data_IF_987201675124
#
_entry.id   IF_987201675124
#
_cell.length_a   1.000
_cell.length_b   1.000
_cell.length_c   1.000
_cell.angle_alpha   90.00
_cell.angle_beta   90.00
_cell.angle_gamma   90.00
#
_symmetry.space_group_name_H-M   'P 1'
#
loop_
_entity.id
_entity.type
_entity.pdbx_description
1 polymer ?
#
# COMPACT_ATOMS: atom_id res chain seq x y z
N UNK A 1 4.49 4.38 5.80
CA UNK A 1 5.89 4.32 5.50
C UNK A 1 6.62 3.16 6.07
N UNK A 2 6.53 2.64 7.44
CA UNK A 2 7.79 1.61 7.67
C UNK A 2 6.92 0.37 7.25
N UNK A 3 5.49 0.11 7.08
CA UNK A 3 4.82 -1.09 6.80
C UNK A 3 5.76 -1.83 5.58
N UNK A 4 5.89 -0.46 4.53
CA UNK A 4 6.23 -0.81 3.31
C UNK A 4 7.86 -1.17 3.07
N UNK A 5 8.40 -0.39 3.74
CA UNK A 5 10.08 -0.63 4.01
C UNK A 5 10.00 -1.73 4.67
N UNK A 6 9.52 -2.60 5.76
CA UNK A 6 9.51 -4.21 6.22
C UNK A 6 9.27 -4.80 5.19
N UNK A 7 7.96 -4.50 4.62
CA UNK A 7 7.25 -5.23 3.71
C UNK A 7 6.17 -6.19 4.75
N UNK A 8 6.07 -5.88 5.64
CA UNK A 8 4.90 -6.01 6.46
C UNK A 8 3.27 -6.10 6.16
N UNK A 9 2.67 -6.65 5.92
CA UNK A 9 1.22 -6.65 5.78
C UNK A 9 0.63 -6.89 6.96
N UNK A 10 1.08 -7.18 8.24
CA UNK A 10 0.45 -7.00 9.52
C UNK A 10 0.43 -5.45 10.20
N UNK A 11 1.65 -4.40 9.35
CA UNK A 11 1.49 -3.06 9.84
C UNK A 11 0.69 -2.62 9.45
N UNK A 12 0.79 -2.98 7.67
CA UNK A 12 0.01 -2.28 6.76
C UNK A 12 -1.79 -2.32 7.10
N UNK A 13 -1.68 -3.94 7.59
CA UNK A 13 -3.25 -3.53 7.98
C UNK A 13 -3.93 -3.04 9.05
N UNK A 14 -2.90 -2.66 10.27
CA UNK A 14 -3.14 -1.73 11.31
C UNK A 14 -4.22 -0.37 10.79
N UNK A 15 -3.58 -0.13 9.36
CA UNK A 15 -4.09 1.52 9.04
C UNK A 15 -5.09 1.23 7.93
N UNK A 16 -5.20 0.12 7.70
CA UNK A 16 -6.19 -0.01 6.84
C UNK A 16 -7.78 -0.06 7.57
N UNK A 17 -8.60 1.26 6.21
CA UNK A 17 -10.01 0.92 6.82
C UNK A 17 -10.52 -0.33 6.02
N UNK A 18 -11.89 -0.44 6.72
CA UNK A 18 -12.83 -1.67 6.80
C UNK A 18 -13.07 -2.35 5.15
N UNK A 19 -13.08 -1.74 4.35
CA UNK A 19 -12.76 -1.77 3.02
C UNK A 19 -11.75 -0.81 2.59
N UNK A 20 -10.89 -2.01 1.72
CA UNK A 20 -9.42 -1.20 0.84
C UNK A 20 -9.95 -1.85 -0.48
N UNK A 21 -9.85 -0.71 -1.74
CA UNK A 21 -9.45 -0.88 -3.28
C UNK A 21 -7.96 -1.41 -3.33
N UNK A 22 -7.38 -2.64 -3.30
CA UNK A 22 -6.24 -3.07 -3.68
C UNK A 22 -6.09 -3.00 -5.54
N UNK A 23 -5.57 -2.31 -5.66
CA UNK A 23 -4.77 -2.42 -7.33
C UNK A 23 -3.65 -3.17 -7.29
N UNK A 24 -3.49 -4.44 -7.86
CA UNK A 24 -2.41 -5.37 -8.01
C UNK A 24 -1.68 -5.25 -9.32
N UNK A 25 -1.25 -4.67 -10.32
CA UNK A 25 -0.39 -4.46 -11.82
C UNK A 25 -2.15 -4.56 -12.39
N UNK A 26 -2.69 -3.51 -12.26
CA UNK A 26 -3.87 -3.06 -13.35
C UNK A 26 -5.29 -4.17 -12.84
N UNK A 27 -5.16 -4.69 -12.00
CA UNK A 27 -6.29 -5.77 -11.09
C UNK A 27 -6.56 -4.68 -9.88
N UNK A 28 -8.32 -4.76 -9.86
CA UNK A 28 -8.82 -3.72 -9.28
C UNK A 28 -9.77 -4.37 -8.30
N UNK A 29 -9.72 -4.76 -6.84
CA UNK A 29 -10.27 -5.65 -6.33
C UNK A 29 -10.62 -4.94 -4.70
N UNK A 30 -12.09 -4.74 -4.62
CA UNK A 30 -12.58 -4.26 -3.56
C UNK A 30 -12.67 -5.12 -2.11
N UNK A 31 -12.24 -5.14 -1.37
CA UNK A 31 -11.46 -6.12 -0.55
C UNK A 31 -11.94 -5.75 0.88
N UNK A 32 -12.36 -6.59 2.01
CA UNK A 32 -12.26 -6.11 3.40
C UNK A 32 -10.64 -6.03 3.95
N UNK A 33 -10.35 -5.72 5.23
CA UNK A 33 -8.97 -5.51 5.75
C UNK A 33 -8.69 -6.86 5.86
N UNK A 34 -9.13 -7.86 6.03
CA UNK A 34 -8.81 -9.07 6.27
C UNK A 34 -7.95 -9.59 5.15
N UNK A 35 -9.38 -9.68 4.36
CA UNK A 35 -8.53 -10.19 3.03
C UNK A 35 -7.10 -8.92 2.27
N UNK A 36 -7.74 -7.72 2.60
CA UNK A 36 -6.40 -7.04 1.67
C UNK A 36 -5.15 -7.31 2.59
N UNK A 37 -5.59 -7.48 4.13
CA UNK A 37 -3.90 -8.10 4.37
C UNK A 37 -3.39 -8.94 4.04
N UNK A 38 -4.27 -10.28 3.72
CA UNK A 38 -3.87 -11.34 3.45
C UNK A 38 -3.20 -11.30 1.62
N UNK A 39 -3.98 -10.42 1.21
CA UNK A 39 -3.06 -10.33 -0.49
C UNK A 39 -1.84 -10.16 -0.07
N UNK A 40 -1.60 -8.34 0.73
CA UNK A 40 -0.69 -7.91 0.82
C UNK A 40 0.54 -8.94 1.37
N UNK A 41 0.24 -10.00 1.81
CA UNK A 41 1.15 -11.05 2.57
C UNK A 41 1.83 -11.76 1.45
N UNK A 42 1.07 -12.34 0.54
CA UNK A 42 1.07 -13.07 -0.25
C UNK A 42 1.98 -11.99 -1.37
N UNK A 43 1.99 -10.75 -1.58
CA UNK A 43 2.70 -10.08 -2.36
C UNK A 43 3.73 -9.94 -2.27
N UNK A 44 4.22 -9.52 -0.68
CA UNK A 44 5.60 -9.52 0.24
C UNK A 44 6.23 -10.72 0.11
N UNK A 45 5.15 -11.75 0.14
CA UNK A 45 6.32 -13.30 -0.10
C UNK A 45 7.11 -13.39 -1.31
N UNK A 46 6.17 -12.95 -2.10
CA UNK A 46 6.82 -13.34 -3.58
C UNK A 46 7.70 -12.13 -3.85
N UNK A 47 7.62 -11.17 -3.55
CA UNK A 47 8.20 -9.91 -3.87
C UNK A 47 9.02 -9.40 -2.68
N UNK A 48 10.12 -9.87 -1.95
CA UNK A 48 10.72 -9.33 -0.61
C UNK A 48 10.75 -8.05 -0.93
N UNK A 49 10.86 -6.98 0.10
CA UNK A 49 11.01 -5.98 -0.15
C UNK A 49 12.35 -5.61 0.77
N UNK A 50 13.20 -5.02 0.25
CA UNK A 50 14.41 -4.41 0.30
C UNK A 50 14.72 -2.85 0.50
N UNK A 51 13.60 -2.22 0.27
CA UNK A 51 13.60 -0.53 0.19
C UNK A 51 12.45 -0.32 -0.05
N UNK A 52 11.96 0.81 -0.05
CA UNK A 52 10.86 1.74 -0.22
C UNK A 52 11.29 3.37 0.11
N UNK A 53 11.19 4.13 -1.04
CA UNK A 53 11.22 5.63 -1.17
C UNK A 53 10.27 6.16 -1.72
N UNK A 54 9.98 7.30 -0.69
CA UNK A 54 8.74 7.91 -0.58
C UNK A 54 9.31 9.44 -1.69
N UNK A 55 8.45 9.30 -2.84
CA UNK A 55 8.83 10.49 -4.17
C UNK A 55 7.78 11.39 -3.88
N UNK A 56 6.40 11.13 -3.37
CA UNK A 56 5.76 12.38 -3.54
C UNK A 56 4.69 12.11 -2.14
N UNK A 57 4.03 12.89 -1.81
CA UNK A 57 3.57 12.99 -0.17
C UNK A 57 2.51 14.17 -0.07
N UNK A 58 1.29 14.08 -0.13
CA UNK A 58 0.27 15.18 0.73
C UNK A 58 -1.27 14.86 1.28
N UNK A 59 -0.83 15.71 2.18
CA UNK A 59 -1.96 15.82 3.06
C UNK A 59 -3.07 16.98 2.90
N UNK A 60 -4.49 16.48 2.88
CA UNK A 60 -5.63 17.02 3.04
C UNK A 60 -6.69 17.45 4.32
N UNK A 61 -7.46 17.74 4.17
CA UNK A 61 -7.76 18.31 5.72
C UNK A 61 -8.99 16.36 5.83
N UNK A 62 -9.13 16.11 4.61
CA UNK A 62 -9.73 14.46 5.15
C UNK A 62 -9.21 13.65 3.97
N UNK A 63 -8.04 13.70 3.16
CA UNK A 63 -7.91 12.67 3.05
C UNK A 63 -6.01 12.88 2.84
N UNK A 64 -5.57 11.68 2.37
CA UNK A 64 -3.95 11.55 2.23
C UNK A 64 -3.27 11.28 1.54
N UNK A 65 -2.13 11.50 0.65
CA UNK A 65 -1.69 10.27 -0.18
C UNK A 65 -0.33 9.79 -0.10
N UNK A 66 0.15 8.97 -0.50
CA UNK A 66 1.59 8.46 -0.32
C UNK A 66 1.82 8.06 -1.97
N UNK A 67 2.89 8.21 -2.42
CA UNK A 67 3.29 7.63 -3.80
C UNK A 67 5.06 7.34 -3.40
N UNK A 68 5.24 6.36 -3.85
CA UNK A 68 6.58 5.89 -3.37
C UNK A 68 7.61 4.97 -4.59
N UNK A 69 8.54 4.34 -4.55
CA UNK A 69 9.05 3.38 -5.48
C UNK A 69 9.49 2.20 -4.18
N UNK A 70 8.60 1.09 -4.52
CA UNK A 70 9.28 -0.38 -3.46
C UNK A 70 10.12 -0.56 -4.53
N UNK A 71 11.60 -1.50 -4.04
CA UNK A 71 12.37 -1.63 -4.00
C UNK A 71 12.25 -3.31 -3.51
N UNK A 72 11.95 -4.48 -4.36
CA UNK A 72 12.00 -5.89 -4.23
C UNK A 72 13.19 -6.77 -4.87
N UNK A 73 13.31 -7.75 -4.52
CA UNK A 73 13.99 -8.90 -5.26
C UNK A 73 13.42 -8.55 -6.50
N UNK A 74 12.19 -8.69 -6.96
CA UNK A 74 11.75 -8.69 -8.11
C UNK A 74 11.75 -7.76 -9.38
N UNK A 75 12.38 -6.99 -8.64
CA UNK A 75 12.10 -5.91 -9.61
C UNK A 75 11.83 -4.39 -8.56
N UNK A 76 11.28 -2.81 -9.48
CA UNK A 76 10.92 -2.08 -8.50
C UNK A 76 9.19 -2.19 -8.78
N UNK A 77 8.43 -1.83 -7.62
CA UNK A 77 6.72 -0.96 -8.10
C UNK A 77 7.21 0.02 -7.69
N UNK A 78 5.85 0.63 -8.50
CA UNK A 78 5.71 2.27 -8.03
C UNK A 78 4.02 1.91 -7.19
N UNK A 79 4.42 2.17 -5.95
CA UNK A 79 2.83 2.66 -5.15
C UNK A 79 2.47 3.87 -4.59
N UNK A 80 1.04 3.41 -4.85
CA UNK A 80 0.32 4.68 -4.50
C UNK A 80 -0.63 4.43 -3.18
N UNK A 81 -0.71 4.83 -2.59
CA UNK A 81 -1.07 4.59 -1.23
C UNK A 81 -2.36 5.70 -0.88
N UNK A 82 -3.76 5.60 -0.81
CA UNK A 82 -4.71 6.80 -0.46
C UNK A 82 -5.58 6.37 0.40
N UNK A 83 -5.71 7.36 1.97
CA UNK A 83 -6.01 7.86 3.05
C UNK A 83 -7.28 8.44 2.90
N UNK A 84 -8.24 8.03 3.86
CA UNK A 84 -9.20 9.15 4.16
C UNK A 84 -8.98 9.04 5.56
N UNK A 85 -9.40 10.30 6.31
CA UNK A 85 -9.56 10.88 7.83
C UNK A 85 -10.75 10.15 8.02
N UNK A 86 -10.81 8.97 9.38
CA UNK A 86 -12.12 8.70 10.08
C UNK A 86 -11.79 8.81 11.49
N UNK A 87 -12.50 9.42 11.99
CA UNK A 87 -12.15 9.48 13.40
C UNK A 87 -11.17 10.19 13.74
N UNK A 88 -10.54 11.34 13.29
CA UNK A 88 -9.33 11.76 13.69
C UNK A 88 -8.15 10.74 13.20
N UNK A 89 -8.55 9.56 12.33
CA UNK A 89 -7.15 8.92 11.85
C UNK A 89 -7.12 8.66 10.45
N UNK A 90 -5.96 8.56 9.70
CA UNK A 90 -6.12 8.71 8.22
C UNK A 90 -5.98 6.84 7.96
N UNK A 91 -6.83 5.94 7.77
CA UNK A 91 -7.03 4.65 7.76
C UNK A 91 -6.75 4.21 5.96
N UNK A 92 -5.96 3.72 5.16
CA UNK A 92 -5.61 3.17 4.09
C UNK A 92 -6.95 2.99 3.22
N UNK A 93 -7.39 3.58 2.47
CA UNK A 93 -8.69 3.39 1.40
C UNK A 93 -8.21 2.68 0.24
N UNK A 94 -6.93 3.07 -0.42
CA UNK A 94 -6.74 2.46 -1.95
C UNK A 94 -4.94 1.98 -1.82
N UNK A 95 -4.66 1.23 -2.11
CA UNK A 95 -3.34 0.66 -2.12
C UNK A 95 -3.32 0.06 -4.04
N UNK A 96 -2.12 1.18 -4.82
CA UNK A 96 -2.18 0.40 -6.17
C UNK A 96 -0.98 0.47 -6.54
N UNK A 97 -0.50 -1.04 -6.73
CA UNK A 97 1.08 -1.45 -7.09
C UNK A 97 0.98 -1.84 -8.28
N UNK A 98 2.28 -1.06 -8.75
CA UNK A 98 2.35 -1.01 -10.54
C UNK A 98 3.91 -1.90 -10.56
N UNK A 99 4.06 -2.62 -11.57
CA UNK A 99 5.89 -2.91 -12.09
C UNK A 99 5.62 -1.71 -12.59
N UNK A 100 7.45 -1.74 -12.16
CA UNK A 100 7.78 -0.30 -13.18
C UNK A 100 8.94 -0.84 -13.97
N UNK A 101 8.35 -0.76 -15.14
CA UNK A 101 9.08 -0.81 -16.39
C UNK A 101 10.45 -0.23 -16.74
N UNK A 102 11.58 -0.86 -16.42
CA UNK A 102 13.13 -0.03 -16.71
C UNK A 102 13.54 -0.19 -18.20
#
# INVERSE_FOLDING_TARGET
ITAFKRGSSQELGKYMGGKVNLVLQGRSTNVDKQKATAMMQDFFTENKVSGFNVNHQGKRDESSFIIGTLATTRGNFRVNCFLKKVENQYLIHQIRIDKINE
#
